data_IF_420172127336
#
_entry.id   IF_420172127336
#
_cell.length_a   1.000
_cell.length_b   1.000
_cell.length_c   1.000
_cell.angle_alpha   90.00
_cell.angle_beta   90.00
_cell.angle_gamma   90.00
#
_symmetry.space_group_name_H-M   'P 1'
#
loop_
_entity.id
_entity.type
_entity.pdbx_description
1 polymer ?
#
# COMPACT_ATOMS: atom_id res chain seq x y z
N UNK A 1 19.85 -12.64 -15.52
CA UNK A 1 19.55 -11.19 -14.80
C UNK A 1 17.90 -10.81 -14.54
N UNK A 2 17.40 -11.05 -15.77
CA UNK A 2 16.01 -10.52 -15.53
C UNK A 2 14.47 -11.36 -15.15
N UNK A 3 15.33 -12.45 -15.78
CA UNK A 3 14.59 -14.07 -14.74
C UNK A 3 14.73 -13.89 -13.60
N UNK A 4 15.61 -13.89 -12.99
CA UNK A 4 16.02 -13.93 -11.53
C UNK A 4 15.24 -12.65 -10.51
N UNK A 5 15.25 -11.36 -10.97
CA UNK A 5 14.58 -10.29 -10.68
C UNK A 5 12.61 -10.59 -11.03
N UNK A 6 12.33 -11.90 -12.09
CA UNK A 6 11.28 -11.84 -11.86
C UNK A 6 10.70 -13.12 -11.00
N UNK A 7 11.92 -14.06 -10.80
CA UNK A 7 11.42 -15.05 -9.85
C UNK A 7 11.23 -14.59 -8.57
N UNK A 8 12.33 -13.44 -7.94
CA UNK A 8 11.82 -12.74 -6.48
C UNK A 8 10.77 -12.20 -6.32
N UNK A 9 10.37 -11.25 -7.75
CA UNK A 9 9.13 -10.53 -7.43
C UNK A 9 8.02 -11.23 -7.55
N UNK A 10 8.10 -12.66 -8.06
CA UNK A 10 6.47 -13.70 -7.98
C UNK A 10 6.70 -14.44 -6.45
N UNK A 11 8.25 -14.88 -6.13
CA UNK A 11 8.27 -14.94 -4.59
C UNK A 11 7.78 -14.04 -3.30
N UNK A 12 8.23 -12.72 -3.60
CA UNK A 12 7.05 -11.18 -2.79
C UNK A 12 6.21 -11.09 -3.27
N UNK A 13 5.52 -11.53 -4.11
CA UNK A 13 3.92 -10.87 -4.28
C UNK A 13 3.18 -12.26 -3.81
N UNK A 14 3.74 -13.30 -3.75
CA UNK A 14 2.88 -14.40 -3.08
C UNK A 14 3.08 -13.92 -1.30
N UNK A 15 4.26 -14.12 -0.97
CA UNK A 15 4.49 -13.68 0.58
C UNK A 15 3.77 -12.30 0.76
N UNK A 16 3.77 -11.47 -0.12
CA UNK A 16 2.91 -10.04 -0.06
C UNK A 16 0.66 -10.59 0.21
N UNK A 17 0.85 -12.28 -0.67
CA UNK A 17 -0.83 -12.69 -0.32
C UNK A 17 -1.06 -13.23 0.75
N UNK A 18 0.01 -13.57 1.11
CA UNK A 18 -0.11 -14.75 2.18
C UNK A 18 0.00 -14.08 3.61
N UNK A 19 0.70 -12.64 3.73
CA UNK A 19 0.76 -11.76 4.42
C UNK A 19 -0.85 -11.12 4.98
N UNK A 20 -1.45 -11.18 3.78
CA UNK A 20 -3.15 -10.44 3.74
C UNK A 20 -2.97 -9.05 3.20
N UNK A 21 -2.27 -8.39 2.34
CA UNK A 21 -1.80 -7.45 1.68
C UNK A 21 -3.67 -7.17 0.71
N UNK A 22 -4.43 -5.84 1.27
CA UNK A 22 -5.45 -5.95 0.17
C UNK A 22 -4.80 -5.60 -0.84
N UNK A 23 -5.92 -6.42 -1.72
CA UNK A 23 -5.58 -6.62 -3.32
C UNK A 23 -6.68 -5.21 -3.90
N UNK A 24 -6.28 -4.22 -3.72
CA UNK A 24 -7.49 -3.67 -5.19
C UNK A 24 -6.93 -3.54 -6.64
N UNK A 25 -8.05 -3.32 -7.25
CA UNK A 25 -7.69 -3.06 -8.71
C UNK A 25 -8.28 -2.08 -8.98
N UNK A 26 -7.38 -0.99 -9.02
CA UNK A 26 -7.37 0.23 -9.99
C UNK A 26 -7.16 0.47 -11.45
N UNK A 27 -8.44 0.48 -11.97
CA UNK A 27 -8.09 1.41 -12.86
C UNK A 27 -7.49 3.02 -13.37
N UNK A 28 -6.55 2.78 -13.77
CA UNK A 28 -6.28 4.42 -14.37
C UNK A 28 -6.43 5.32 -15.43
N UNK A 29 -7.01 5.88 -16.38
CA UNK A 29 -7.32 6.53 -16.90
C UNK A 29 -6.47 7.73 -17.80
N UNK A 30 -5.56 7.86 -18.69
CA UNK A 30 -5.12 9.21 -18.76
C UNK A 30 -5.68 10.08 -19.76
N UNK A 31 -6.06 11.20 -19.40
CA UNK A 31 -6.59 12.17 -20.29
C UNK A 31 -5.18 12.61 -21.67
N UNK A 32 -5.87 12.74 -22.42
CA UNK A 32 -4.96 12.59 -23.73
C UNK A 32 -5.10 14.19 -24.55
N UNK A 33 -4.95 15.29 -24.70
CA UNK A 33 -5.55 16.34 -25.90
C UNK A 33 -5.57 16.11 -27.09
N UNK A 34 -6.49 15.92 -27.61
CA UNK A 34 -6.26 15.90 -29.76
C UNK A 34 -6.05 16.91 -29.90
N UNK A 35 -5.62 17.66 -31.18
CA UNK A 35 -5.29 18.82 -32.06
C UNK A 35 -6.75 19.36 -32.37
N UNK A 36 -7.62 19.04 -31.82
CA UNK A 36 -9.09 19.81 -31.98
C UNK A 36 -9.68 20.40 -30.25
N UNK A 37 -9.17 20.75 -29.45
CA UNK A 37 -9.34 21.22 -28.41
C UNK A 37 -10.49 19.77 -27.59
N UNK A 38 -10.53 18.82 -28.13
CA UNK A 38 -11.17 17.61 -27.74
C UNK A 38 -9.64 16.45 -26.49
N UNK A 39 -10.89 16.12 -25.49
CA UNK A 39 -10.34 15.04 -25.16
C UNK A 39 -10.26 13.28 -25.27
N UNK A 40 -9.66 12.80 -24.61
CA UNK A 40 -9.61 10.89 -25.28
C UNK A 40 -9.21 11.04 -23.98
N UNK A 41 -10.35 9.80 -23.33
CA UNK A 41 -9.66 8.75 -21.98
C UNK A 41 -9.03 7.75 -22.44
N UNK A 42 -7.80 7.13 -22.22
CA UNK A 42 -7.18 6.46 -22.32
C UNK A 42 -6.81 5.41 -21.11
N UNK A 43 -7.02 4.43 -21.01
CA UNK A 43 -7.00 3.16 -19.83
C UNK A 43 -5.57 3.02 -19.93
N UNK A 44 -4.73 3.30 -18.81
CA UNK A 44 -3.50 3.44 -18.73
C UNK A 44 -2.84 1.62 -18.36
N UNK A 45 -2.60 1.43 -19.40
CA UNK A 45 -1.44 -0.17 -19.25
C UNK A 45 -0.74 -0.16 -18.39
N UNK A 46 -0.79 -1.49 -17.30
CA UNK A 46 -0.41 -1.93 -16.22
C UNK A 46 0.72 -2.57 -16.64
N UNK A 47 1.91 -2.46 -16.77
CA UNK A 47 2.74 -3.18 -16.89
C UNK A 47 3.33 -4.22 -15.75
N UNK A 48 3.49 -5.29 -15.89
CA UNK A 48 4.25 -6.27 -15.23
C UNK A 48 5.74 -5.50 -14.38
N UNK A 49 6.73 -5.25 -15.01
CA UNK A 49 7.31 -4.28 -14.49
C UNK A 49 7.25 -3.01 -13.60
N UNK A 50 5.93 -2.21 -13.60
CA UNK A 50 5.60 -2.01 -12.26
C UNK A 50 5.05 -2.15 -11.24
N UNK A 51 4.81 -3.45 -11.36
CA UNK A 51 4.27 -4.52 -10.16
C UNK A 51 5.15 -4.94 -9.73
N UNK A 52 6.80 -5.03 -10.43
CA UNK A 52 8.07 -5.76 -10.21
C UNK A 52 8.46 -4.57 -8.84
N UNK A 53 8.63 -3.63 -9.78
CA UNK A 53 9.00 -2.17 -9.06
C UNK A 53 8.36 -2.10 -7.87
N UNK A 54 7.43 -2.13 -7.41
CA UNK A 54 6.13 -1.89 -6.25
C UNK A 54 6.43 -2.92 -5.40
N UNK A 55 6.71 -4.19 -5.43
CA UNK A 55 6.98 -5.63 -4.24
C UNK A 55 8.47 -4.89 -4.07
N UNK A 56 9.53 -4.94 -4.63
CA UNK A 56 10.89 -4.67 -4.19
C UNK A 56 10.80 -3.05 -3.65
N UNK A 57 9.96 -1.91 -3.75
CA UNK A 57 9.90 -0.79 -3.09
C UNK A 57 9.11 -1.11 -1.77
N UNK A 58 8.29 -1.88 -1.12
CA UNK A 58 7.47 -2.25 -0.49
C UNK A 58 8.29 -2.93 0.50
N UNK A 59 9.63 -4.21 -0.26
CA UNK A 59 10.14 -4.81 0.16
C UNK A 59 11.06 -3.72 1.03
N UNK A 60 11.92 -3.08 0.53
CA UNK A 60 13.02 -2.03 1.17
C UNK A 60 12.42 -1.20 1.85
N UNK A 61 11.41 -0.27 1.91
CA UNK A 61 10.19 0.33 2.55
C UNK A 61 10.32 -0.35 4.43
N UNK A 62 9.77 -1.75 4.06
CA UNK A 62 9.51 -2.39 4.88
C UNK A 62 10.77 -3.07 6.18
N UNK A 63 11.86 -3.28 5.16
CA UNK A 63 13.38 -3.78 6.03
C UNK A 63 13.61 -2.61 6.60
N UNK A 64 14.14 -1.54 5.83
CA UNK A 64 14.43 0.13 6.76
C UNK A 64 13.34 0.03 7.84
N UNK A 65 11.89 0.00 8.07
CA UNK A 65 11.19 0.57 8.91
C UNK A 65 11.48 -0.59 10.23
N UNK A 66 11.94 -1.99 10.00
CA UNK A 66 12.11 -2.71 10.29
C UNK A 66 13.93 -2.44 11.26
N UNK A 67 14.72 -2.02 10.35
CA UNK A 67 15.62 -1.92 11.12
C UNK A 67 15.44 -0.77 11.98
N UNK A 68 15.04 0.25 11.44
CA UNK A 68 14.79 1.72 12.47
C UNK A 68 14.34 1.28 13.48
N UNK A 69 12.66 0.61 13.51
CA UNK A 69 12.59 0.41 15.37
C UNK A 69 13.58 -0.94 16.03
N UNK A 70 13.97 -2.05 14.97
CA UNK A 70 14.96 -2.81 16.20
C UNK A 70 16.02 -2.04 16.72
N UNK A 71 16.81 -0.77 15.98
CA UNK A 71 17.44 -0.31 16.47
C UNK A 71 17.23 1.19 17.17
N UNK A 72 15.97 1.48 17.49
CA UNK A 72 15.26 3.01 18.52
C UNK A 72 15.78 4.04 17.63
N UNK A 73 15.90 3.94 16.43
CA UNK A 73 16.06 5.25 15.71
C UNK A 73 15.07 6.14 15.91
N UNK A 74 14.57 6.92 15.88
CA UNK A 74 13.37 7.92 15.95
C UNK A 74 12.96 8.17 14.42
N UNK A 75 12.26 8.19 13.43
CA UNK A 75 11.88 8.45 12.41
C UNK A 75 10.34 8.53 12.05
N UNK A 76 10.29 8.99 11.11
CA UNK A 76 9.09 8.88 10.36
C UNK A 76 8.33 7.41 9.59
N UNK A 77 7.29 6.85 10.49
CA UNK A 77 6.88 5.71 10.21
C UNK A 77 5.51 6.49 8.92
N UNK A 78 5.41 5.03 8.10
CA UNK A 78 3.94 5.93 7.10
C UNK A 78 2.94 4.81 7.84
N UNK A 79 2.00 4.92 8.78
CA UNK A 79 0.95 4.76 9.38
C UNK A 79 -0.16 4.29 8.77
N UNK A 80 -1.02 3.64 8.36
CA UNK A 80 -2.65 3.56 7.79
C UNK A 80 -3.29 2.26 9.07
N UNK A 81 -4.24 3.36 9.81
CA UNK A 81 -4.72 2.10 10.81
C UNK A 81 -5.80 1.39 9.97
N UNK A 82 -6.69 0.94 10.42
CA UNK A 82 -7.87 0.48 10.64
C UNK A 82 -9.00 1.34 10.42
N UNK A 83 -9.75 1.49 9.48
CA UNK A 83 -11.05 2.23 9.24
C UNK A 83 -11.86 2.06 10.62
N UNK A 84 -12.68 2.88 10.39
CA UNK A 84 -13.15 3.38 11.50
C UNK A 84 -14.43 2.65 11.90
N UNK A 85 -15.09 2.28 12.94
CA UNK A 85 -16.80 2.14 13.05
C UNK A 85 -17.47 2.47 12.23
N UNK A 86 -17.48 3.86 11.89
CA UNK A 86 -18.74 4.65 10.63
C UNK A 86 -18.53 4.22 9.66
N UNK A 87 -16.73 4.50 9.28
CA UNK A 87 -16.88 3.95 7.84
C UNK A 87 -17.39 2.04 7.68
N UNK A 88 -16.85 1.80 8.31
CA UNK A 88 -17.29 0.03 8.45
C UNK A 88 -19.20 0.11 8.05
N UNK A 89 -19.70 0.79 9.09
CA UNK A 89 -21.05 1.02 9.16
C UNK A 89 -21.55 1.14 7.60
N UNK A 90 -20.55 2.43 7.21
CA UNK A 90 -21.42 2.84 5.89
C UNK A 90 -21.05 2.00 5.15
N UNK A 91 -19.79 0.99 4.96
CA UNK A 91 -19.69 0.26 3.70
C UNK A 91 -20.80 -1.40 3.99
N UNK A 92 -20.62 -1.21 5.04
CA UNK A 92 -21.94 -2.69 5.49
C UNK A 92 -23.49 -2.41 4.95
N UNK A 93 -23.65 -0.74 5.13
CA UNK A 93 -25.13 -0.44 4.24
C UNK A 93 -24.97 -0.26 3.04
N UNK A 94 -23.72 0.28 2.51
CA UNK A 94 -24.15 -0.18 0.77
C UNK A 94 -23.61 -1.31 0.37
N UNK A 95 -23.11 -2.24 0.81
CA UNK A 95 -23.23 -3.60 0.93
C UNK A 95 -25.06 -4.34 0.81
N UNK A 96 -25.65 -4.04 2.06
CA UNK A 96 -26.48 -4.51 1.84
C UNK A 96 -27.42 -4.17 0.39
N UNK A 97 -27.50 -2.45 0.44
CA UNK A 97 -28.48 -1.96 -0.37
C UNK A 97 -27.88 -2.55 -1.80
N UNK A 98 -27.13 -3.07 -2.08
CA UNK A 98 -26.60 -3.61 -3.45
C UNK A 98 -26.78 -5.35 -3.41
N UNK A 99 -27.82 -5.69 -2.32
CA UNK A 99 -28.10 -7.13 -2.21
C UNK A 99 -26.84 -7.77 -2.21
N UNK A 100 -25.47 -7.56 -1.52
CA UNK A 100 -24.28 -8.14 -1.70
C UNK A 100 -24.48 -9.27 -0.60
N UNK A 101 -24.81 -10.42 -0.64
CA UNK A 101 -24.81 -11.63 0.52
C UNK A 101 -23.65 -11.59 1.26
N UNK A 102 -23.06 -10.72 2.09
CA UNK A 102 -21.97 -10.62 2.48
C UNK A 102 -21.92 -10.15 4.02
N UNK A 103 -21.36 -11.03 5.06
CA UNK A 103 -21.71 -10.58 6.43
C UNK A 103 -20.10 -10.75 6.71
N UNK A 104 -19.58 -9.67 7.60
CA UNK A 104 -18.21 -9.51 7.89
C UNK A 104 -18.00 -8.61 9.00
N UNK A 105 -17.51 -8.59 9.89
CA UNK A 105 -16.64 -7.31 11.02
C UNK A 105 -15.84 -6.45 9.91
N UNK A 106 -14.76 -6.77 9.14
CA UNK A 106 -13.93 -6.06 8.43
C UNK A 106 -13.15 -5.58 9.61
N UNK A 107 -12.69 -6.69 10.03
CA UNK A 107 -11.43 -6.38 11.62
C UNK A 107 -10.51 -6.58 10.72
N UNK A 108 -10.04 -7.00 10.01
CA UNK A 108 -9.08 -7.49 9.17
C UNK A 108 -8.79 -7.65 7.80
N UNK A 109 -7.72 -7.34 7.19
CA UNK A 109 -7.50 -7.53 5.76
C UNK A 109 -8.14 -8.34 5.03
N UNK A 110 -8.65 -9.71 5.45
CA UNK A 110 -9.02 -10.94 5.09
C UNK A 110 -10.51 -9.97 4.39
N UNK A 111 -11.14 -9.82 5.36
CA UNK A 111 -12.47 -9.68 4.83
C UNK A 111 -12.76 -8.75 4.03
N UNK A 112 -11.82 -7.77 3.48
CA UNK A 112 -12.03 -7.32 2.65
C UNK A 112 -11.36 -7.71 1.20
N UNK A 113 -10.59 -8.40 1.35
CA UNK A 113 -10.09 -9.44 0.27
C UNK A 113 -11.00 -10.82 0.12
N UNK A 114 -11.93 -11.02 0.79
CA UNK A 114 -13.06 -12.00 0.57
C UNK A 114 -14.17 -11.34 -0.13
N UNK A 115 -14.30 -9.98 0.53
CA UNK A 115 -15.65 -8.90 -0.23
C UNK A 115 -14.89 -9.04 -1.44
N UNK A 116 -13.57 -8.20 -2.14
CA UNK A 116 -13.26 -8.17 -3.55
C UNK A 116 -12.82 -9.46 -4.26
N UNK A 117 -13.16 -10.44 -3.92
CA UNK A 117 -13.23 -12.07 -4.67
C UNK A 117 -14.66 -11.94 -4.98
N UNK A 118 -15.49 -11.73 -3.81
CA UNK A 118 -17.38 -12.18 -4.31
C UNK A 118 -17.41 -11.04 -5.48
N UNK A 119 -17.31 -9.56 -5.42
CA UNK A 119 -17.72 -8.63 -6.26
C UNK A 119 -16.91 -9.08 -7.80
N UNK A 120 -15.63 -9.65 -7.47
CA UNK A 120 -15.42 -9.70 -9.01
C UNK A 120 -15.49 -10.21 -10.07
N UNK A 121 -17.04 -11.02 -10.17
CA UNK A 121 -17.80 -10.87 -10.86
C UNK A 121 -18.51 -10.44 -11.56
N UNK A 122 -19.01 -9.07 -10.45
CA UNK A 122 -20.42 -8.14 -10.62
C UNK A 122 -19.63 -6.93 -11.69
N UNK A 123 -21.01 -6.49 -12.59
CA UNK A 123 -20.84 -5.85 -13.60
C UNK A 123 -20.11 -4.12 -12.73
N UNK A 124 -20.75 -3.94 -11.77
CA UNK A 124 -20.10 -2.49 -11.15
C UNK A 124 -18.94 -2.91 -9.87
N UNK A 125 -17.71 -3.77 -10.32
CA UNK A 125 -16.61 -3.56 -9.63
C UNK A 125 -15.91 -2.78 -9.61
N UNK A 126 -15.60 -1.61 -10.18
CA UNK A 126 -15.18 -0.66 -10.19
C UNK A 126 -15.80 0.85 -9.45
N UNK A 127 -16.99 0.57 -9.04
CA UNK A 127 -17.46 1.04 -8.19
C UNK A 127 -17.46 0.45 -6.96
N UNK A 128 -17.70 -0.85 -6.43
CA UNK A 128 -17.26 -1.38 -5.20
C UNK A 128 -15.91 -1.37 -5.23
N UNK A 129 -14.83 -1.25 -6.12
CA UNK A 129 -13.38 -0.58 -5.32
C UNK A 129 -13.27 0.75 -4.91
N UNK A 130 -14.03 1.43 -5.60
CA UNK A 130 -13.77 2.86 -4.93
C UNK A 130 -14.54 3.06 -3.17
N UNK A 131 -15.42 2.16 -3.40
CA UNK A 131 -16.04 2.18 -1.95
C UNK A 131 -15.04 1.87 -0.94
N UNK A 132 -14.56 0.31 -1.38
CA UNK A 132 -13.74 -0.01 -0.74
C UNK A 132 -12.75 0.36 0.10
N UNK A 133 -12.09 1.31 -1.01
CA UNK A 133 -11.15 1.96 -1.31
C UNK A 133 -10.91 3.59 -0.29
N UNK A 134 -12.30 3.96 -0.11
CA UNK A 134 -12.92 5.05 0.56
C UNK A 134 -13.52 5.13 2.08
N UNK A 135 -13.59 3.15 2.03
CA UNK A 135 -14.15 2.90 3.50
C UNK A 135 -12.52 2.98 4.45
N UNK A 136 -11.74 2.84 3.62
CA UNK A 136 -9.98 2.53 4.22
C UNK A 136 -9.58 4.21 4.77
N UNK A 137 -8.93 3.57 6.22
CA UNK A 137 -8.25 4.83 6.92
C UNK A 137 -7.50 5.36 6.09
N UNK A 138 -7.40 7.10 5.99
CA UNK A 138 -5.73 7.72 5.47
C UNK A 138 -4.78 7.23 6.01
N UNK A 139 -3.89 7.13 5.46
CA UNK A 139 -2.42 7.03 5.72
C UNK A 139 -1.39 8.04 6.31
N UNK A 140 -0.93 8.49 6.85
CA UNK A 140 -0.17 9.35 7.37
C UNK A 140 1.26 9.35 8.40
N UNK A 141 1.87 10.71 8.47
CA UNK A 141 3.12 10.21 9.31
C UNK A 141 3.58 10.36 10.51
N UNK A 142 4.08 9.66 11.38
CA UNK A 142 4.11 9.84 12.59
C UNK A 142 5.75 8.96 12.99
N UNK A 143 6.15 9.70 14.19
CA UNK A 143 7.46 9.09 14.96
C UNK A 143 6.85 7.74 15.54
N UNK A 144 5.38 7.91 15.97
CA UNK A 144 4.80 6.45 17.05
C UNK A 144 4.84 5.46 15.90
N UNK A 145 5.26 4.22 15.36
CA UNK A 145 4.78 2.91 14.81
C UNK A 145 3.56 2.33 15.27
N UNK A 146 2.24 2.37 14.24
CA UNK A 146 0.99 2.01 14.09
C UNK A 146 0.58 0.81 13.16
N UNK A 147 2.13 0.71 12.29
CA UNK A 147 1.86 -0.53 11.49
C UNK A 147 0.89 0.50 10.04
N UNK A 148 0.79 -0.52 9.18
CA UNK A 148 0.09 0.05 7.69
C UNK A 148 -0.49 -1.48 7.57
N UNK A 149 -2.16 -1.50 8.09
CA UNK A 149 -3.10 -1.99 7.68
C UNK A 149 -3.31 -2.43 6.00
N UNK A 150 -3.73 -1.96 5.59
CA UNK A 150 -4.02 -1.93 4.08
C UNK A 150 -2.51 -3.01 3.38
N UNK A 151 -1.39 -2.84 3.41
CA UNK A 151 -0.20 -3.92 3.58
C UNK A 151 0.40 -5.15 4.07
N UNK A 152 -0.51 -5.14 5.50
CA UNK A 152 -0.19 -5.93 6.47
C UNK A 152 0.88 -6.14 6.99
N UNK A 153 1.33 -4.42 6.72
CA UNK A 153 3.16 -4.44 7.36
C UNK A 153 3.22 -3.84 8.92
N UNK A 154 4.28 -4.48 9.77
CA UNK A 154 4.05 -4.01 10.83
C UNK A 154 5.35 -2.68 11.22
N UNK A 155 6.00 -2.87 10.51
CA UNK A 155 6.61 -1.51 10.01
C UNK A 155 7.54 -1.06 9.22
N UNK A 156 6.66 -0.04 8.66
CA UNK A 156 6.46 0.48 7.20
C UNK A 156 7.12 1.88 7.26
N UNK A 157 7.94 2.62 6.66
CA UNK A 157 8.25 3.97 6.14
C UNK A 157 8.44 3.94 4.48
N UNK A 158 8.50 4.96 4.26
CA UNK A 158 9.11 5.49 3.00
C UNK A 158 10.62 5.70 2.85
N UNK A 159 11.01 4.99 2.25
CA UNK A 159 12.49 5.11 1.77
C UNK A 159 12.85 5.30 0.26
N UNK A 160 12.54 4.96 -0.57
CA UNK A 160 11.97 4.23 -2.54
C UNK A 160 12.20 5.86 -3.17
N UNK A 161 12.06 7.07 -2.57
CA UNK A 161 11.74 7.96 -3.39
C UNK A 161 12.33 9.52 -2.35
N UNK A 162 13.56 9.82 -2.17
CA UNK A 162 13.94 10.98 -1.45
C UNK A 162 14.09 11.64 -2.47
N UNK A 163 13.65 11.71 -3.78
CA UNK A 163 13.60 13.17 -4.91
C UNK A 163 12.57 13.39 -4.34
N UNK A 164 11.22 12.84 -4.53
CA UNK A 164 10.07 13.42 -4.50
C UNK A 164 9.25 13.31 -3.24
N UNK A 165 9.57 12.84 -2.32
CA UNK A 165 9.23 12.70 -0.69
C UNK A 165 10.52 13.33 0.44
N UNK A 166 9.51 14.27 1.21
CA UNK A 166 10.86 14.96 2.43
C UNK A 166 10.55 13.56 3.16
N UNK A 167 10.00 12.83 3.64
CA UNK A 167 9.79 11.84 4.58
C UNK A 167 10.75 11.08 4.36
N UNK A 168 11.02 10.40 2.93
CA UNK A 168 11.97 9.48 2.54
C UNK A 168 13.11 10.20 2.54
N UNK A 169 13.95 11.07 2.43
CA UNK A 169 15.12 12.01 2.86
C UNK A 169 15.20 12.41 4.55
N UNK A 170 14.33 12.38 5.50
CA UNK A 170 14.56 12.34 6.57
C UNK A 170 15.09 10.94 7.11
N UNK A 171 14.17 10.08 6.08
CA UNK A 171 14.43 8.26 6.61
C UNK A 171 16.09 8.15 6.38
N UNK A 172 16.47 8.87 5.13
CA UNK A 172 17.57 8.56 4.87
C UNK A 172 19.32 9.45 5.68
N UNK A 173 18.38 10.74 6.28
CA UNK A 173 19.11 11.19 7.07
C UNK A 173 19.76 10.69 8.39
N UNK A 174 18.51 10.17 9.12
CA UNK A 174 18.40 9.33 10.37
C UNK A 174 19.07 7.96 9.87
N UNK A 175 19.31 6.83 8.83
CA UNK A 175 19.92 6.02 8.40
C UNK A 175 21.58 6.14 8.53
N UNK A 176 22.32 7.54 8.00
CA UNK A 176 22.95 8.20 7.91
C UNK A 176 23.69 8.36 9.58
N UNK A 177 23.35 9.17 9.45
CA UNK A 177 23.62 9.90 11.52
C UNK A 177 23.44 8.47 12.49
N UNK A 178 22.77 7.61 12.37
CA UNK A 178 22.75 6.35 12.82
C UNK A 178 24.19 5.27 12.83
N UNK A 179 24.04 5.11 11.50
CA UNK A 179 25.48 4.95 10.94
C UNK A 179 26.86 5.30 11.71
N UNK A 180 26.88 6.48 11.15
CA UNK A 180 28.16 7.22 12.09
C UNK A 180 28.57 7.18 13.24
N UNK A 181 26.78 7.12 14.13
CA UNK A 181 27.23 7.26 15.96
C UNK A 181 27.68 5.81 15.95
N UNK A 182 26.99 4.84 15.58
CA UNK A 182 27.86 3.76 15.94
C UNK A 182 28.99 3.64 15.61
N UNK A 183 29.80 4.12 14.54
CA UNK A 183 31.47 3.91 14.04
C UNK A 183 32.13 5.03 15.68
N UNK A 184 31.66 5.73 15.49
CA UNK A 184 32.00 6.41 17.00
C UNK A 184 32.16 5.68 18.09
N UNK A 185 31.55 4.81 18.46
CA UNK A 185 31.08 3.98 19.22
C UNK A 185 32.22 2.80 19.47
N UNK A 186 32.81 2.51 18.57
CA UNK A 186 33.60 1.23 17.89
C UNK A 186 35.34 1.69 18.39
N UNK A 187 35.63 2.84 18.05
CA UNK A 187 37.01 3.45 18.37
C UNK A 187 36.87 3.55 20.10
#
# INVERSE_FOLDING_TARGET
LISNLYETYFMLKKKSEERGKILFSSEEYKIILTSNEDFELKKKVSYQSYKLIEEFMVLANSVIGNFLKTNKITSLFRNHEKPSKEKIFNLKKIINENNIDFSSNFQNQKDFNDLLKKIKSKKNLFFFNEILLKSQSKAYYNEKNKGHFGLSINDYVHFTSPIRRYSDLIVHRNLISAYFSNQKKKI
#
